data_IF_064546707015
#
_entry.id   IF_064546707015
#
_cell.length_a   1.000
_cell.length_b   1.000
_cell.length_c   1.000
_cell.angle_alpha   90.00
_cell.angle_beta   90.00
_cell.angle_gamma   90.00
#
_symmetry.space_group_name_H-M   'P 1'
#
loop_
_entity.id
_entity.type
_entity.pdbx_description
1 polymer ?
#
# COMPACT_ATOMS: atom_id res chain seq x y z
N UNK A 1 8.28 2.96 -4.90
CA UNK A 1 6.70 3.65 -4.61
C UNK A 1 6.65 4.31 -3.61
N UNK A 2 5.75 5.13 -3.12
CA UNK A 2 5.68 5.61 -1.84
C UNK A 2 4.51 4.70 -1.20
N UNK A 3 4.32 3.93 -0.10
CA UNK A 3 3.47 4.07 0.65
C UNK A 3 2.68 4.60 1.72
N UNK A 4 1.30 5.43 1.83
CA UNK A 4 1.04 6.51 2.75
C UNK A 4 -0.40 5.15 3.51
N UNK A 5 -0.10 5.53 5.18
CA UNK A 5 -1.55 5.24 5.23
C UNK A 5 -2.92 5.78 5.44
N UNK A 6 -3.85 5.54 5.39
CA UNK A 6 -5.51 5.97 5.58
C UNK A 6 -5.46 7.25 5.91
N UNK A 7 -4.81 7.23 7.50
CA UNK A 7 -4.69 8.40 7.82
C UNK A 7 -3.69 9.83 7.54
N UNK A 8 -3.09 9.40 6.60
CA UNK A 8 -1.50 10.28 5.99
C UNK A 8 -0.43 10.19 6.98
N UNK A 9 -0.62 9.67 8.14
CA UNK A 9 0.53 9.92 9.46
C UNK A 9 1.62 9.46 9.05
N UNK A 10 1.64 8.00 8.42
CA UNK A 10 2.77 7.17 7.77
C UNK A 10 2.96 7.41 6.38
N UNK A 11 4.63 7.53 6.34
CA UNK A 11 4.18 7.87 4.59
C UNK A 11 5.97 7.05 4.28
N UNK A 12 6.00 6.18 3.91
CA UNK A 12 7.70 4.95 3.62
C UNK A 12 7.53 4.74 2.18
N UNK A 13 8.58 4.82 1.62
CA UNK A 13 8.95 3.96 0.49
C UNK A 13 8.86 2.75 0.75
N UNK A 14 8.41 1.88 -0.39
CA UNK A 14 7.87 0.87 -0.52
C UNK A 14 8.86 -0.04 -0.53
N UNK A 15 10.31 0.37 -0.69
CA UNK A 15 11.69 -0.43 -0.63
C UNK A 15 11.88 -0.85 0.70
N UNK A 16 11.58 -0.10 1.78
CA UNK A 16 12.51 0.33 3.29
C UNK A 16 11.35 -0.93 3.65
N UNK A 17 10.12 -1.55 3.03
CA UNK A 17 8.99 -2.01 4.25
C UNK A 17 8.47 -3.22 4.22
N UNK A 18 8.01 -3.93 5.30
CA UNK A 18 7.17 -5.15 4.81
C UNK A 18 5.93 -4.69 4.84
N UNK A 19 4.64 -4.99 3.99
CA UNK A 19 3.52 -5.08 4.09
C UNK A 19 3.32 -6.19 4.70
N UNK A 20 2.22 -6.67 5.28
CA UNK A 20 1.66 -7.80 5.94
C UNK A 20 0.21 -7.12 5.66
N UNK A 21 -1.07 -8.13 6.03
CA UNK A 21 -2.55 -8.32 6.81
C UNK A 21 -2.20 -9.23 7.81
N UNK A 22 -3.28 -8.81 9.06
CA UNK A 22 -3.64 -9.27 10.09
C UNK A 22 -5.44 -9.61 9.98
N UNK A 23 -5.55 -10.24 9.75
CA UNK A 23 -7.37 -9.93 9.64
C UNK A 23 -7.97 -9.00 9.37
N UNK A 24 -8.41 -7.86 9.72
CA UNK A 24 -8.93 -6.61 9.43
C UNK A 24 -7.94 -5.50 9.02
N UNK A 25 -6.72 -5.34 9.64
CA UNK A 25 -5.58 -5.05 9.79
C UNK A 25 -4.37 -4.91 8.91
N UNK A 26 -3.71 -3.53 8.23
CA UNK A 26 -2.55 -4.50 7.42
C UNK A 26 -1.52 -2.68 8.27
N UNK A 27 -0.21 -4.03 8.26
CA UNK A 27 0.51 -3.15 9.01
C UNK A 27 2.02 -3.11 7.70
N UNK A 28 2.76 -1.90 8.24
CA UNK A 28 4.43 -2.37 7.55
C UNK A 28 5.17 -2.26 8.86
N UNK A 29 6.10 -2.89 8.61
CA UNK A 29 7.58 -3.41 9.24
C UNK A 29 8.50 -2.85 8.63
N UNK A 30 9.64 -2.22 9.25
CA UNK A 30 10.68 -1.68 8.51
C UNK A 30 11.55 -2.67 8.35
N UNK A 31 11.94 -2.97 7.36
CA UNK A 31 12.98 -4.09 6.93
C UNK A 31 14.22 -3.83 8.18
N UNK A 32 14.85 -2.59 8.50
CA UNK A 32 16.00 -2.90 9.27
C UNK A 32 15.82 -2.07 10.98
N UNK A 33 14.19 -3.04 11.14
CA UNK A 33 13.72 -2.01 12.73
C UNK A 33 12.71 -2.96 12.88
N UNK A 34 12.91 -4.17 12.93
CA UNK A 34 11.75 -5.15 13.16
C UNK A 34 10.80 -5.22 14.54
N UNK A 35 11.17 -4.10 15.21
CA UNK A 35 10.13 -4.02 16.83
C UNK A 35 8.85 -2.64 16.70
N UNK A 36 9.14 -2.14 15.05
CA UNK A 36 8.00 -0.98 15.11
C UNK A 36 6.97 -1.39 13.92
N UNK A 37 5.99 -1.70 14.43
CA UNK A 37 4.87 -1.89 13.42
C UNK A 37 3.73 -0.99 13.55
N UNK A 38 3.56 -0.39 12.16
CA UNK A 38 3.39 0.74 11.67
C UNK A 38 1.62 0.10 11.02
N UNK A 39 0.46 0.60 11.40
CA UNK A 39 -1.11 0.33 11.21
C UNK A 39 -0.78 1.08 9.20
N UNK A 40 -0.79 0.96 8.77
CA UNK A 40 -0.89 1.08 7.25
C UNK A 40 -2.93 1.41 7.10
N UNK A 41 -3.35 0.99 7.41
CA UNK A 41 -5.09 0.74 7.41
C UNK A 41 -5.40 -0.31 8.17
N UNK A 42 -7.05 0.13 8.52
CA UNK A 42 -7.79 -1.11 9.22
C UNK A 42 -9.46 -0.96 8.34
N UNK A 43 -9.78 -2.04 8.36
CA UNK A 43 -11.16 -2.41 7.39
C UNK A 43 -12.36 -2.74 8.43
N UNK A 44 -13.16 -3.14 8.36
CA UNK A 44 -14.42 -3.52 8.76
C UNK A 44 -14.85 -4.84 8.70
N UNK A 45 -14.08 -5.59 7.32
CA UNK A 45 -13.60 -6.83 7.36
C UNK A 45 -12.51 -7.43 6.97
N UNK A 46 -12.27 -8.78 6.78
CA UNK A 46 -11.09 -9.48 6.32
C UNK A 46 -11.11 -9.43 4.52
N UNK A 47 -11.76 -9.26 3.89
CA UNK A 47 -12.20 -9.07 2.90
C UNK A 47 -12.01 -7.83 2.01
N UNK A 48 -12.14 -7.02 2.71
CA UNK A 48 -11.92 -5.69 2.54
C UNK A 48 -10.32 -5.11 2.41
N UNK A 49 -10.16 -6.15 3.88
CA UNK A 49 -8.29 -6.13 3.99
C UNK A 49 -7.11 -6.78 2.64
N UNK A 50 -8.16 -7.58 2.50
CA UNK A 50 -7.07 -8.89 1.05
C UNK A 50 -7.22 -7.57 0.32
N UNK A 51 -8.54 -7.17 -0.04
CA UNK A 51 -8.75 -5.82 -1.55
C UNK A 51 -7.87 -5.01 -1.41
N UNK A 52 -7.74 -4.17 -0.53
CA UNK A 52 -7.01 -3.45 -0.51
C UNK A 52 -5.38 -3.60 -0.69
N UNK A 53 -4.77 -5.39 -0.03
CA UNK A 53 -3.49 -5.52 -0.09
C UNK A 53 -3.75 -6.07 -2.20
N UNK A 54 -4.76 -5.80 -2.26
CA UNK A 54 -4.69 -6.27 -4.08
C UNK A 54 -4.53 -4.88 -4.81
N UNK A 55 -5.42 -3.97 -4.26
CA UNK A 55 -5.08 -2.82 -4.49
C UNK A 55 -3.42 -2.18 -4.63
N UNK A 56 -2.53 -2.41 -3.66
CA UNK A 56 -1.55 -1.98 -3.33
C UNK A 56 -0.55 -2.95 -4.47
N UNK A 57 -0.67 -4.27 -4.31
CA UNK A 57 0.06 -5.24 -5.38
C UNK A 57 -0.40 -4.57 -7.34
N UNK A 58 -1.60 -4.24 -7.64
CA UNK A 58 -1.58 -3.59 -8.70
C UNK A 58 -1.12 -2.25 -9.30
N UNK A 59 -0.82 -1.45 -7.89
CA UNK A 59 -0.25 0.01 -7.90
C UNK A 59 1.49 -0.40 -8.14
N UNK A 60 2.19 -1.32 -7.79
CA UNK A 60 3.12 -2.01 -7.94
C UNK A 60 3.79 -2.13 -9.19
N UNK A 61 2.22 -3.41 -9.67
CA UNK A 61 2.68 -3.80 -11.12
C UNK A 61 2.56 -2.45 -12.47
N UNK A 62 1.24 -1.56 -11.78
CA UNK A 62 1.61 -0.08 -12.66
C UNK A 62 2.71 0.42 -12.66
N UNK A 63 3.81 0.07 -11.79
CA UNK A 63 4.82 1.16 -12.02
C UNK A 63 6.20 0.51 -12.59
N UNK A 64 5.74 -1.27 -11.86
CA UNK A 64 6.62 -1.87 -13.09
C UNK A 64 6.38 -1.64 -14.53
N UNK A 65 5.01 -1.80 -14.67
CA UNK A 65 5.61 -0.90 -16.02
C UNK A 65 5.81 -0.11 -16.74
N UNK A 66 5.19 1.27 -15.64
CA UNK A 66 5.85 2.43 -16.55
C UNK A 66 7.62 2.16 -16.57
N UNK A 67 8.27 1.54 -15.63
CA UNK A 67 9.76 1.73 -15.35
C UNK A 67 10.17 0.42 -16.72
N UNK A 68 9.27 -0.14 -17.12
CA UNK A 68 9.70 -1.17 -18.25
C UNK A 68 9.50 -0.54 -19.32
N UNK A 69 8.60 0.26 -19.53
CA UNK A 69 8.33 1.48 -20.92
C UNK A 69 7.11 0.92 -21.49
N UNK A 70 5.87 -0.12 -20.90
CA UNK A 70 5.07 -0.58 -21.54
C UNK A 70 4.13 0.29 -21.47
N UNK A 71 4.02 1.70 -20.60
CA UNK A 71 2.87 2.93 -20.38
C UNK A 71 3.92 3.64 -20.15
N UNK A 72 3.34 5.05 -20.93
CA UNK A 72 4.01 6.31 -21.30
C UNK A 72 3.04 7.11 -20.85
N UNK A 73 3.38 7.15 -18.82
CA UNK A 73 2.61 8.78 -18.17
C UNK A 73 3.55 9.19 -17.07
N UNK A 74 3.44 10.77 -16.94
CA UNK A 74 3.77 11.41 -16.68
C UNK A 74 4.52 11.15 -14.83
N UNK A 75 5.35 10.41 -14.79
CA UNK A 75 6.22 9.32 -13.42
C UNK A 75 5.51 10.36 -12.04
N UNK A 76 5.25 11.30 -12.35
CA UNK A 76 5.31 11.93 -10.46
C UNK A 76 4.04 11.47 -9.59
N UNK A 77 3.05 11.02 -10.41
CA UNK A 77 1.91 11.09 -9.97
C UNK A 77 1.62 9.06 -9.84
N UNK A 78 2.13 8.06 -10.50
CA UNK A 78 1.96 7.18 -10.36
C UNK A 78 3.40 6.69 -9.73
N UNK A 79 3.79 7.33 -9.06
CA UNK A 79 4.75 6.55 -7.56
C UNK A 79 3.82 6.73 -6.18
N UNK A 80 2.83 6.88 -6.14
CA UNK A 80 2.19 7.30 -5.05
C UNK A 80 1.06 6.04 -4.63
N UNK A 81 1.14 5.31 -3.64
CA UNK A 81 0.05 4.68 -3.10
C UNK A 81 -0.45 4.75 -1.82
N UNK A 82 -1.63 5.62 -1.85
CA UNK A 82 -2.37 5.73 -0.42
C UNK A 82 -3.00 4.70 -0.27
N UNK A 83 -3.55 3.81 1.39
CA UNK A 83 -4.60 2.76 1.45
C UNK A 83 -6.16 3.73 1.31
N UNK A 84 -6.62 3.07 0.89
CA UNK A 84 -8.20 3.30 0.56
C UNK A 84 -8.97 3.64 1.92
N UNK A 85 -9.96 4.36 2.33
CA UNK A 85 -10.84 4.47 3.69
C UNK A 85 -11.57 3.29 3.35
N UNK A 86 -12.34 2.45 4.64
CA UNK A 86 -12.76 1.48 4.70
C UNK A 86 -14.26 1.68 4.05
N UNK A 87 -15.00 2.51 3.67
CA UNK A 87 -16.28 3.01 2.58
C UNK A 87 -15.70 2.82 1.50
N UNK A 88 -14.15 3.15 1.06
CA UNK A 88 -14.17 3.54 -0.35
C UNK A 88 -13.59 1.82 -0.92
N UNK A 89 -13.75 0.77 -0.09
CA UNK A 89 -13.53 -0.78 -0.47
C UNK A 89 -14.61 -1.35 -0.39
N UNK A 90 -15.43 -1.69 -1.90
CA UNK A 90 -16.21 -2.82 -2.17
C UNK A 90 -15.68 -4.44 -1.93
N UNK A 91 -16.67 -5.13 -1.93
CA UNK A 91 -16.11 -6.61 -1.55
C UNK A 91 -17.61 -7.39 -2.38
#
# INVERSE_FOLDING_TARGET
MRVISQNRIFDFPYEQIVVHQDECVIYARLVYESKVMATLGQYSSPEKAEKAMEMLMEACLRVWDIECGNISVTKKDSCIFQFPEDDEVEV
#
